data_IF_365015546557
#
_entry.id   IF_365015546557
#
_cell.length_a   1.000
_cell.length_b   1.000
_cell.length_c   1.000
_cell.angle_alpha   90.00
_cell.angle_beta   90.00
_cell.angle_gamma   90.00
#
_symmetry.space_group_name_H-M   'P 1'
#
loop_
_entity.id
_entity.type
_entity.pdbx_description
1 polymer ?
#
# COMPACT_ATOMS: atom_id res chain seq x y z
N UNK A 1 9.89 -7.94 -16.51
CA UNK A 1 8.40 -7.02 -16.30
C UNK A 1 8.72 -5.65 -16.09
N UNK A 2 8.28 -4.54 -16.04
CA UNK A 2 8.49 -2.83 -15.52
C UNK A 2 7.36 -2.65 -14.62
N UNK A 3 7.73 -1.94 -13.65
CA UNK A 3 6.52 -1.89 -12.64
C UNK A 3 6.13 0.00 -13.60
N UNK A 4 4.33 -0.06 -13.87
CA UNK A 4 3.99 0.68 -14.70
C UNK A 4 3.05 1.63 -13.64
N UNK A 5 3.06 2.66 -13.61
CA UNK A 5 2.59 3.65 -12.99
C UNK A 5 0.93 3.45 -13.07
N UNK A 6 0.19 4.10 -11.87
CA UNK A 6 -1.12 4.11 -12.71
C UNK A 6 -1.71 4.53 -13.78
N UNK A 7 -2.69 4.51 -14.44
CA UNK A 7 -3.07 5.46 -15.86
C UNK A 7 -4.20 5.80 -15.05
N UNK A 8 -4.63 6.94 -15.89
CA UNK A 8 -5.84 7.77 -15.61
C UNK A 8 -6.91 7.09 -14.99
N UNK A 9 -7.14 6.25 -16.26
CA UNK A 9 -8.75 5.59 -16.48
C UNK A 9 -8.66 4.69 -14.38
N UNK A 10 -7.61 4.19 -14.21
CA UNK A 10 -7.32 3.25 -12.81
C UNK A 10 -6.98 3.94 -11.81
N UNK A 11 -6.13 5.30 -12.09
CA UNK A 11 -6.62 6.13 -10.78
C UNK A 11 -8.11 6.67 -10.36
N UNK A 12 -8.77 6.96 -11.80
CA UNK A 12 -10.10 7.53 -11.14
C UNK A 12 -11.20 6.10 -10.78
N UNK A 13 -11.04 4.90 -11.13
CA UNK A 13 -11.83 3.94 -10.43
C UNK A 13 -10.84 3.43 -8.95
N UNK A 14 -9.92 3.65 -8.73
CA UNK A 14 -9.01 3.31 -7.79
C UNK A 14 -8.60 3.76 -6.78
N UNK A 15 -8.81 4.84 -6.56
CA UNK A 15 -8.72 6.14 -5.96
C UNK A 15 -9.71 6.44 -4.83
N UNK A 16 -10.80 6.50 -5.33
CA UNK A 16 -12.09 6.36 -4.82
C UNK A 16 -12.21 5.23 -4.03
N UNK A 17 -12.54 4.40 -3.96
CA UNK A 17 -11.95 3.40 -3.11
C UNK A 17 -10.93 3.46 -1.94
N UNK A 18 -9.96 3.52 -2.07
CA UNK A 18 -8.95 4.27 -1.08
C UNK A 18 -9.70 5.21 -0.33
N UNK A 19 -9.86 6.15 -0.63
CA UNK A 19 -10.73 7.51 -0.27
C UNK A 19 -11.53 7.18 0.79
N UNK A 20 -12.72 5.79 0.70
CA UNK A 20 -13.64 4.98 1.33
C UNK A 20 -13.36 4.39 2.62
N UNK A 21 -12.02 4.26 2.41
CA UNK A 21 -10.77 3.46 3.45
C UNK A 21 -10.06 4.23 4.48
N UNK A 22 -10.50 6.31 4.01
CA UNK A 22 -9.73 6.57 4.47
C UNK A 22 -8.16 7.35 4.43
N UNK A 23 -7.75 6.68 3.14
CA UNK A 23 -6.55 6.91 2.73
C UNK A 23 -6.66 8.22 1.75
N UNK A 24 -5.25 9.02 1.94
CA UNK A 24 -5.69 10.24 1.77
C UNK A 24 -4.39 10.16 0.88
N UNK A 25 -4.98 10.97 -0.60
CA UNK A 25 -3.40 11.28 -1.43
C UNK A 25 -2.44 12.15 -0.89
N UNK A 26 -1.35 11.69 -0.57
CA UNK A 26 -0.55 12.37 0.26
C UNK A 26 0.82 13.09 0.02
N UNK A 27 0.72 14.08 0.32
CA UNK A 27 2.16 14.97 -0.05
C UNK A 27 1.56 15.78 -1.47
N UNK A 28 1.90 17.15 -1.06
CA UNK A 28 1.43 18.06 -2.20
C UNK A 28 3.30 17.96 -3.09
N UNK A 29 3.10 17.04 -4.19
CA UNK A 29 4.43 16.93 -5.11
C UNK A 29 4.76 16.07 -5.33
N UNK A 30 4.17 14.65 -4.18
CA UNK A 30 4.89 13.46 -4.63
C UNK A 30 2.84 12.79 -5.16
N UNK A 31 3.33 11.50 -5.60
CA UNK A 31 2.36 10.90 -6.01
C UNK A 31 2.23 9.24 -5.26
N UNK A 32 1.71 9.71 -3.84
CA UNK A 32 1.46 8.59 -2.82
C UNK A 32 0.73 8.67 -2.09
N UNK A 33 0.40 7.74 -1.10
CA UNK A 33 -1.41 7.58 -0.44
C UNK A 33 -0.51 7.56 1.17
N UNK A 34 -1.38 7.74 1.81
CA UNK A 34 -1.23 8.22 3.79
C UNK A 34 -2.21 7.70 4.24
N UNK A 35 -2.14 7.09 5.40
CA UNK A 35 -2.90 6.96 6.28
C UNK A 35 -2.58 6.71 7.47
N UNK A 36 -3.07 7.12 8.47
CA UNK A 36 -2.78 6.94 10.20
C UNK A 36 -4.14 5.84 10.41
N UNK A 37 -3.43 5.45 11.30
CA UNK A 37 -3.62 3.94 12.51
C UNK A 37 -3.70 4.42 14.19
N UNK A 38 -4.82 4.73 14.64
CA UNK A 38 -4.54 4.75 16.03
C UNK A 38 -5.13 2.85 16.28
N UNK A 39 -4.08 2.59 17.43
CA UNK A 39 -4.48 1.32 18.28
C UNK A 39 -4.59 1.81 19.91
N UNK A 40 -5.29 0.85 20.38
CA UNK A 40 -5.58 1.05 22.01
C UNK A 40 -3.70 0.59 22.81
N UNK A 41 -3.28 -0.14 22.50
CA UNK A 41 -1.89 -0.27 22.90
C UNK A 41 -0.92 -0.65 21.74
N UNK A 42 0.17 -0.93 22.46
CA UNK A 42 1.32 -1.48 21.73
C UNK A 42 1.29 -2.97 21.07
N UNK A 43 0.57 -3.84 21.97
CA UNK A 43 0.44 -5.06 21.22
C UNK A 43 -0.10 -5.18 20.00
N UNK A 44 -1.30 -4.23 20.37
CA UNK A 44 -2.23 -4.48 19.13
C UNK A 44 -1.25 -3.95 17.64
N UNK A 45 -0.79 -2.54 18.20
CA UNK A 45 -0.21 -1.94 16.90
C UNK A 45 1.27 -2.69 16.05
N UNK A 46 1.37 -3.23 17.30
CA UNK A 46 2.70 -4.87 16.79
C UNK A 46 2.17 -5.55 16.43
N UNK A 47 1.11 -6.63 16.61
CA UNK A 47 0.68 -7.41 16.26
C UNK A 47 0.38 -7.01 14.55
N UNK A 48 -0.45 -5.53 13.97
CA UNK A 48 -0.79 -5.07 13.08
C UNK A 48 0.45 -4.82 12.52
N UNK A 49 1.79 -4.18 12.37
CA UNK A 49 2.63 -4.05 11.85
C UNK A 49 3.61 -5.39 11.25
N UNK A 50 3.46 -6.59 12.35
CA UNK A 50 3.93 -8.07 11.85
C UNK A 50 3.12 -8.54 10.60
N UNK A 51 1.97 -8.31 10.77
CA UNK A 51 1.18 -8.79 9.93
C UNK A 51 1.53 -8.10 8.46
N UNK A 52 1.45 -7.09 8.78
CA UNK A 52 1.96 -6.19 7.17
C UNK A 52 3.34 -6.24 6.82
N UNK A 53 4.31 -6.69 7.77
CA UNK A 53 5.69 -6.60 7.22
C UNK A 53 5.99 -7.93 6.88
N UNK A 54 5.27 -9.43 7.12
CA UNK A 54 5.15 -10.24 6.78
C UNK A 54 4.74 -10.49 5.25
N UNK A 55 3.73 -9.70 5.03
CA UNK A 55 3.04 -9.67 3.40
C UNK A 55 4.00 -8.67 2.59
N UNK A 56 4.21 -7.90 3.38
CA UNK A 56 5.31 -6.96 2.23
C UNK A 56 6.69 -8.04 2.27
N UNK A 57 7.18 -9.12 3.35
CA UNK A 57 8.57 -9.55 3.37
C UNK A 57 8.33 -10.99 1.90
N UNK A 58 7.07 -11.84 2.21
CA UNK A 58 6.72 -12.67 1.30
C UNK A 58 6.79 -12.46 -0.20
N UNK A 59 6.04 -10.88 0.28
CA UNK A 59 6.09 -10.50 -1.78
C UNK A 59 7.39 -9.98 -2.33
N UNK A 60 7.95 -9.58 -1.61
CA UNK A 60 8.96 -9.05 -2.06
C UNK A 60 10.02 -10.37 -2.18
N UNK A 61 10.42 -11.13 -0.86
CA UNK A 61 11.21 -12.69 -1.21
C UNK A 61 10.82 -13.42 -2.44
N UNK A 62 9.37 -13.75 -2.87
CA UNK A 62 8.65 -14.57 -3.90
C UNK A 62 9.13 -13.65 -5.07
N UNK A 63 9.30 -11.93 -5.58
CA UNK A 63 9.38 -11.35 -6.41
C UNK A 63 11.24 -11.03 -6.65
N UNK A 64 11.89 -11.59 -5.53
CA UNK A 64 13.46 -10.99 -5.58
C UNK A 64 14.09 -12.30 -6.25
N UNK A 65 13.41 -13.17 -7.04
CA UNK A 65 14.18 -14.17 -7.99
C UNK A 65 13.56 -13.30 -9.52
N UNK A 66 13.20 -12.25 -9.72
CA UNK A 66 12.85 -11.30 -10.89
C UNK A 66 12.54 -10.13 -11.04
N UNK A 67 13.59 -9.40 -10.65
CA UNK A 67 13.44 -7.88 -11.12
C UNK A 67 12.93 -7.11 -10.13
N UNK A 68 13.27 -6.01 -9.96
CA UNK A 68 12.43 -4.45 -9.48
C UNK A 68 13.03 -4.23 -7.86
N UNK A 69 14.14 -2.72 -8.18
CA UNK A 69 13.58 -2.07 -7.55
C UNK A 69 14.18 -0.82 -7.87
N UNK A 70 12.96 0.15 -8.59
CA UNK A 70 12.81 1.65 -9.38
C UNK A 70 12.57 1.79 -10.71
N UNK A 71 11.27 1.69 -10.85
CA UNK A 71 10.68 1.84 -12.24
C UNK A 71 9.43 2.66 -12.62
N UNK A 72 8.56 3.13 -11.04
CA UNK A 72 7.66 3.59 -11.56
C UNK A 72 7.86 4.80 -9.98
N UNK A 73 7.91 6.39 -10.40
CA UNK A 73 7.80 7.32 -9.56
C UNK A 73 6.82 7.40 -8.79
N UNK A 74 5.66 6.76 -8.88
CA UNK A 74 4.64 6.99 -8.52
C UNK A 74 3.35 5.93 -8.00
N UNK A 75 2.36 5.75 -7.85
CA UNK A 75 1.44 4.71 -7.48
C UNK A 75 1.30 3.71 -8.57
N UNK A 76 1.09 2.81 -8.00
CA UNK A 76 1.20 1.46 -8.91
C UNK A 76 0.14 0.82 -7.78
N UNK A 77 -0.41 -0.73 -9.20
CA UNK A 77 -0.95 -1.47 -8.71
C UNK A 77 -0.61 -2.19 -7.36
N UNK A 78 0.83 -2.28 -7.47
CA UNK A 78 1.42 -2.85 -5.87
C UNK A 78 1.37 -1.72 -4.72
N UNK A 79 0.77 -0.33 -4.92
CA UNK A 79 0.39 0.19 -3.56
C UNK A 79 -0.92 -0.10 -3.51
N UNK A 80 -1.96 -0.01 -4.71
CA UNK A 80 -3.24 -0.20 -4.26
C UNK A 80 -3.96 -1.68 -3.60
N UNK A 81 -2.57 -3.09 -3.97
CA UNK A 81 -3.14 -4.12 -3.63
C UNK A 81 -2.90 -3.78 -2.01
N UNK A 82 -1.25 -3.34 -1.67
CA UNK A 82 -0.53 -3.19 -0.14
C UNK A 82 -1.93 -2.34 0.53
N UNK A 83 -2.45 -1.12 0.08
CA UNK A 83 -3.80 -0.59 0.86
C UNK A 83 -4.71 -1.44 1.32
N UNK A 84 -5.31 -1.97 0.40
CA UNK A 84 -6.62 -2.79 0.75
C UNK A 84 -6.15 -3.84 2.03
N UNK A 85 -5.55 -4.82 1.54
CA UNK A 85 -4.61 -5.76 2.40
C UNK A 85 -3.95 -4.77 4.08
N UNK A 86 -3.91 -3.57 4.24
CA UNK A 86 -3.36 -3.07 5.36
C UNK A 86 -4.66 -2.84 6.40
N UNK A 87 -5.24 -2.16 5.24
CA UNK A 87 -6.78 -2.14 6.09
C UNK A 87 -7.54 -3.40 6.75
N UNK A 88 -7.78 -4.37 5.85
CA UNK A 88 -8.17 -5.50 6.52
C UNK A 88 -7.27 -6.66 7.64
N UNK A 89 -5.65 -5.91 7.21
CA UNK A 89 -4.97 -6.11 8.68
C UNK A 89 -5.51 -5.27 10.02
N UNK A 90 -6.25 -4.15 9.51
CA UNK A 90 -6.56 -2.82 10.86
C UNK A 90 -7.84 -3.62 11.68
N UNK A 91 -8.68 -3.98 10.94
CA UNK A 91 -9.96 -4.09 11.66
C UNK A 91 -9.81 -5.63 12.49
N UNK A 92 -9.02 -6.34 12.05
CA UNK A 92 -8.74 -7.37 13.69
C UNK A 92 -7.59 -7.36 14.63
#
# INVERSE_FOLDING_TARGET
IKIQGLSEEERERLLPLLRNTQWVAAVVGRDAIYKEFIFKDFKQAFGFMSRVWFNVYNKYNRTHMADRTHDCRGLSQRNITLATFINQASVL
#
